data_IF_163518250529
#
_entry.id   IF_163518250529
#
_cell.length_a   1.000
_cell.length_b   1.000
_cell.length_c   1.000
_cell.angle_alpha   90.00
_cell.angle_beta   90.00
_cell.angle_gamma   90.00
#
_symmetry.space_group_name_H-M   'P 1'
#
loop_
_entity.id
_entity.type
_entity.pdbx_description
1 polymer ?
#
# COMPACT_ATOMS: atom_id res chain seq x y z
N UNK A 1 15.31 -11.56 -14.38
CA UNK A 1 14.08 -11.50 -13.43
C UNK A 1 13.25 -10.67 -13.46
N UNK A 2 13.90 -9.82 -12.45
CA UNK A 2 13.43 -8.21 -11.84
C UNK A 2 12.76 -7.43 -12.81
N UNK A 3 13.50 -7.41 -13.72
CA UNK A 3 12.68 -6.44 -15.18
C UNK A 3 11.21 -7.21 -15.77
N UNK A 4 11.19 -8.27 -15.47
CA UNK A 4 9.55 -8.67 -15.69
C UNK A 4 8.85 -8.10 -15.20
N UNK A 5 9.04 -8.32 -13.68
CA UNK A 5 7.82 -7.65 -12.32
C UNK A 5 8.01 -6.30 -12.58
N UNK A 6 9.18 -5.18 -12.94
CA UNK A 6 8.81 -3.81 -13.04
C UNK A 6 7.79 -3.56 -14.32
N UNK A 7 7.92 -4.53 -15.28
CA UNK A 7 7.42 -3.85 -16.76
C UNK A 7 6.06 -3.90 -16.55
N UNK A 8 5.48 -5.21 -16.03
CA UNK A 8 4.88 -5.11 -15.14
C UNK A 8 3.94 -4.28 -14.47
N UNK A 9 4.32 -4.19 -13.04
CA UNK A 9 4.37 -2.81 -12.10
C UNK A 9 4.24 -1.43 -12.87
N UNK A 10 5.02 -0.83 -13.44
CA UNK A 10 5.16 0.24 -14.54
C UNK A 10 3.66 0.53 -15.62
N UNK A 11 3.34 -1.10 -16.49
CA UNK A 11 2.32 -0.93 -16.97
C UNK A 11 1.19 -1.17 -16.64
N UNK A 12 0.72 -1.89 -15.25
CA UNK A 12 -0.74 -2.41 -14.94
C UNK A 12 -0.89 -1.95 -13.14
N UNK A 13 0.25 -1.73 -12.46
CA UNK A 13 0.15 -1.55 -11.23
C UNK A 13 0.26 0.15 -10.92
N UNK A 14 0.99 0.99 -11.66
CA UNK A 14 1.04 1.97 -11.15
C UNK A 14 -0.05 2.99 -11.05
N UNK A 15 -0.88 3.40 -11.70
CA UNK A 15 -2.02 3.97 -11.68
C UNK A 15 -3.42 2.99 -11.00
N UNK A 16 -3.12 2.26 -10.53
CA UNK A 16 -4.40 1.94 -10.23
C UNK A 16 -4.57 2.51 -9.15
N UNK A 17 -5.53 2.71 -8.34
CA UNK A 17 -6.01 3.78 -7.33
C UNK A 17 -6.05 2.50 -6.53
N UNK A 18 -5.26 2.75 -5.61
CA UNK A 18 -4.88 1.88 -4.21
C UNK A 18 -5.42 2.84 -2.78
N UNK A 19 -6.00 1.97 -2.13
CA UNK A 19 -6.19 2.62 -0.52
C UNK A 19 -6.13 1.61 0.38
N UNK A 20 -6.69 1.18 1.77
CA UNK A 20 -6.15 0.31 2.32
C UNK A 20 -7.37 -0.44 2.31
N UNK A 21 -8.33 -0.07 1.57
CA UNK A 21 -9.30 -1.08 1.36
C UNK A 21 -9.81 -0.91 -0.47
N UNK A 22 -11.01 -1.74 -0.45
CA UNK A 22 -11.50 -1.83 -2.09
C UNK A 22 -10.99 -2.37 -3.25
N UNK A 23 -11.41 -1.91 -4.71
CA UNK A 23 -11.26 -2.37 -5.71
C UNK A 23 -9.90 -2.59 -5.94
N UNK A 24 -9.08 -1.15 -5.82
CA UNK A 24 -7.56 -1.16 -6.27
C UNK A 24 -6.73 -2.06 -5.40
N UNK A 25 -6.91 -2.06 -4.36
CA UNK A 25 -6.17 -3.36 -3.40
C UNK A 25 -6.51 -5.05 -4.44
N UNK A 26 -7.53 -5.17 -4.44
CA UNK A 26 -8.55 -6.58 -4.70
C UNK A 26 -7.69 -6.85 -6.68
N UNK A 27 -7.39 -5.57 -7.30
CA UNK A 27 -7.08 -5.52 -8.49
C UNK A 27 -5.54 -5.77 -8.84
N UNK A 28 -5.03 -4.76 -7.78
CA UNK A 28 -3.55 -5.16 -7.48
C UNK A 28 -2.93 -6.74 -7.12
N UNK A 29 -4.15 -7.34 -6.02
CA UNK A 29 -3.72 -8.43 -5.70
C UNK A 29 -3.92 -9.88 -6.80
N UNK A 30 -4.52 -9.69 -7.76
CA UNK A 30 -5.25 -10.31 -8.79
C UNK A 30 -4.09 -10.11 -9.78
N UNK A 31 -3.79 -9.03 -10.12
CA UNK A 31 -2.71 -9.15 -10.95
C UNK A 31 -0.78 -9.68 -10.48
N UNK A 32 -0.97 -9.69 -9.53
CA UNK A 32 -0.13 -10.08 -8.26
C UNK A 32 0.46 -11.72 -8.63
N UNK A 33 -1.10 -12.16 -8.31
CA UNK A 33 -1.52 -13.72 -8.82
C UNK A 33 -1.96 -14.35 -9.61
N UNK A 34 -2.06 -13.58 -10.89
CA UNK A 34 -1.80 -13.77 -12.27
C UNK A 34 -0.17 -13.84 -12.30
N UNK A 35 0.57 -13.60 -11.85
CA UNK A 35 2.32 -13.04 -12.01
C UNK A 35 2.58 -14.65 -10.79
N UNK A 36 1.85 -14.68 -9.74
CA UNK A 36 2.32 -15.52 -8.59
C UNK A 36 0.87 -16.70 -8.54
N UNK A 37 1.07 -17.67 -8.84
CA UNK A 37 -0.13 -18.77 -9.17
C UNK A 37 -0.49 -18.76 -7.93
N UNK A 38 0.69 -18.96 -7.19
CA UNK A 38 0.42 -19.87 -5.78
C UNK A 38 -0.12 -18.98 -4.72
N UNK A 39 0.09 -17.87 -4.95
CA UNK A 39 -0.99 -16.61 -3.99
C UNK A 39 -1.62 -16.81 -3.82
N UNK A 40 -2.26 -16.87 -2.43
CA UNK A 40 -3.71 -16.94 -1.97
C UNK A 40 -4.07 -15.37 -1.64
N UNK A 41 -5.30 -15.04 -2.17
CA UNK A 41 -5.82 -13.65 -1.64
C UNK A 41 -7.02 -14.13 -0.32
N UNK A 42 -6.71 -13.30 0.92
CA UNK A 42 -7.28 -13.67 1.72
C UNK A 42 -8.07 -12.19 1.91
N UNK A 43 -9.11 -12.11 2.72
CA UNK A 43 -10.14 -11.03 3.48
C UNK A 43 -10.39 -11.30 4.90
N UNK A 44 -10.33 -9.92 5.53
CA UNK A 44 -10.60 -9.31 7.15
C UNK A 44 -12.25 -8.60 6.79
N UNK A 45 -13.16 -8.90 7.50
CA UNK A 45 -14.70 -8.12 7.27
C UNK A 45 -14.24 -6.80 7.86
N UNK A 46 -15.21 -5.92 7.04
CA UNK A 46 -14.99 -4.31 7.87
C UNK A 46 -15.70 -4.70 9.51
N UNK A 47 -15.14 -3.99 10.08
CA UNK A 47 -15.83 -3.52 11.59
C UNK A 47 -15.07 -4.59 12.22
N UNK A 48 -14.44 -5.93 11.80
CA UNK A 48 -13.29 -6.66 12.67
C UNK A 48 -12.41 -6.01 13.67
N UNK A 49 -12.75 -6.54 15.34
CA UNK A 49 -11.79 -5.79 15.55
C UNK A 49 -10.51 -6.19 16.25
N UNK A 50 -9.32 -5.75 15.62
CA UNK A 50 -8.00 -5.97 15.69
C UNK A 50 -6.99 -5.75 16.66
N UNK A 51 -6.62 -6.28 17.74
CA UNK A 51 -6.20 -5.41 19.19
C UNK A 51 -7.23 -4.17 19.30
N UNK A 52 -6.34 -2.74 19.28
CA UNK A 52 -7.27 -1.91 19.71
C UNK A 52 -7.99 -1.20 18.83
N UNK A 53 -7.68 -1.80 17.86
CA UNK A 53 -8.01 -1.15 16.32
C UNK A 53 -9.64 -1.85 15.67
N UNK A 54 -9.89 -1.27 14.76
CA UNK A 54 -11.09 -1.81 14.09
C UNK A 54 -10.96 -1.66 12.34
N UNK A 55 -10.84 -2.68 11.37
CA UNK A 55 -11.12 -3.06 10.65
C UNK A 55 -11.99 -1.85 9.85
N UNK A 56 -11.63 -0.59 8.73
CA UNK A 56 -12.33 0.35 8.20
C UNK A 56 -13.31 -0.15 7.54
N UNK A 57 -14.40 0.65 6.81
CA UNK A 57 -15.52 0.31 6.30
C UNK A 57 -14.69 0.43 4.18
N UNK A 58 -15.01 -0.47 3.65
CA UNK A 58 -14.84 -0.72 2.71
C UNK A 58 -14.78 0.50 1.87
N UNK A 59 -14.13 1.08 1.03
CA UNK A 59 -14.13 2.13 0.65
C UNK A 59 -13.93 1.77 -0.82
N UNK A 60 -14.58 3.06 -1.64
CA UNK A 60 -14.08 2.57 -3.09
C UNK A 60 -14.86 4.05 -3.99
N UNK A 61 -13.71 4.78 -4.99
CA UNK A 61 -13.87 6.05 -5.50
C UNK A 61 -14.16 5.45 -7.27
N UNK A 62 -15.07 6.69 -7.78
CA UNK A 62 -15.27 6.42 -9.65
C UNK A 62 -14.74 7.50 -10.16
N UNK A 63 -14.90 8.14 -9.21
CA UNK A 63 -14.51 9.46 -10.00
C UNK A 63 -14.59 10.58 -8.83
N UNK A 64 -13.25 11.65 -9.15
CA UNK A 64 -13.11 12.82 -8.50
C UNK A 64 -13.30 14.24 -9.01
N UNK A 65 -13.25 15.69 -9.20
CA UNK A 65 -13.35 16.27 -9.85
C UNK A 65 -13.53 17.75 -9.38
N UNK A 66 -12.66 19.03 -9.73
CA UNK A 66 -13.58 20.22 -9.49
C UNK A 66 -13.59 20.89 -11.02
N UNK A 67 -14.93 21.44 -11.12
CA UNK A 67 -14.98 22.52 -12.04
C UNK A 67 -15.33 23.78 -11.82
N UNK A 68 -14.55 24.66 -12.70
CA UNK A 68 -14.87 26.06 -12.38
C UNK A 68 -16.25 26.41 -12.93
N UNK A 69 -16.62 27.98 -12.96
CA UNK A 69 -17.72 28.45 -13.25
C UNK A 69 -17.98 28.27 -14.77
N UNK A 70 -17.05 27.60 -15.62
CA UNK A 70 -16.77 27.95 -17.44
C UNK A 70 -17.00 26.23 -17.74
N UNK A 71 -16.86 25.52 -16.52
CA UNK A 71 -17.12 23.83 -16.86
C UNK A 71 -15.73 23.29 -16.70
N UNK A 72 -14.89 24.10 -16.83
CA UNK A 72 -13.14 23.14 -17.35
C UNK A 72 -13.13 22.90 -15.56
N UNK A 73 -12.59 21.23 -15.92
CA UNK A 73 -12.10 20.60 -14.74
C UNK A 73 -10.50 21.14 -14.35
N UNK A 74 -10.73 21.81 -13.11
CA UNK A 74 -9.18 22.50 -12.85
C UNK A 74 -8.60 21.41 -11.70
N UNK A 75 -9.37 20.21 -11.52
CA UNK A 75 -8.99 19.53 -10.53
C UNK A 75 -9.43 17.58 -11.06
N UNK A 76 -8.58 17.01 -11.34
CA UNK A 76 -9.03 15.82 -11.89
C UNK A 76 -8.55 14.72 -11.71
N UNK A 77 -9.06 13.71 -10.53
CA UNK A 77 -8.35 12.59 -10.57
C UNK A 77 -8.37 11.59 -11.29
N UNK A 78 -9.14 11.30 -12.66
CA UNK A 78 -8.64 10.58 -13.57
C UNK A 78 -7.45 10.85 -14.65
N UNK A 79 -6.81 12.31 -14.30
CA UNK A 79 -5.30 12.74 -14.74
C UNK A 79 -4.48 12.00 -13.67
N UNK A 80 -4.72 12.36 -12.41
CA UNK A 80 -3.69 11.57 -11.47
C UNK A 80 -4.63 11.42 -10.12
N UNK A 81 -4.48 9.91 -9.79
CA UNK A 81 -5.47 9.72 -8.71
C UNK A 81 -4.91 10.26 -7.22
N UNK A 82 -3.38 10.73 -7.08
CA UNK A 82 -3.40 11.68 -6.09
C UNK A 82 -3.97 12.75 -5.94
N UNK A 83 -4.35 13.55 -6.99
CA UNK A 83 -5.68 14.54 -6.39
C UNK A 83 -7.17 14.49 -5.32
N UNK A 84 -7.16 13.18 -5.03
CA UNK A 84 -7.76 12.91 -4.37
C UNK A 84 -7.24 12.55 -3.32
N UNK A 85 -7.76 13.09 -1.89
CA UNK A 85 -8.06 12.71 -0.35
C UNK A 85 -8.10 11.32 -0.33
N UNK A 86 -7.21 10.19 0.28
CA UNK A 86 -7.78 8.68 0.32
C UNK A 86 -8.72 8.97 1.30
N UNK A 87 -10.14 7.91 1.26
CA UNK A 87 -11.11 7.62 2.29
C UNK A 87 -12.07 9.03 2.09
N UNK A 88 -11.81 9.90 0.98
CA UNK A 88 -12.84 11.13 1.00
C UNK A 88 -14.68 10.93 1.23
N UNK A 89 -15.29 11.67 1.78
CA UNK A 89 -16.63 10.98 1.65
C UNK A 89 -17.09 11.47 0.31
N UNK A 90 -17.98 10.86 -0.11
CA UNK A 90 -19.44 11.69 -1.48
C UNK A 90 -19.36 12.97 -1.21
N UNK A 91 -19.19 13.63 -2.11
CA UNK A 91 -19.89 14.73 -2.25
C UNK A 91 -20.64 15.25 -3.74
N UNK A 92 -21.24 16.07 -3.93
CA UNK A 92 -22.11 17.02 -4.88
C UNK A 92 -22.64 18.29 -4.79
N UNK A 93 -21.60 18.92 -4.66
CA UNK A 93 -22.05 20.39 -4.43
C UNK A 93 -21.29 21.53 -5.16
N UNK A 94 -21.59 22.73 -5.46
CA UNK A 94 -21.47 24.26 -5.42
C UNK A 94 -20.74 24.97 -4.48
N UNK A 95 -19.77 25.20 -4.26
CA UNK A 95 -19.37 26.12 -2.76
C UNK A 95 -18.51 27.58 -3.68
N UNK A 96 -18.34 28.63 -2.97
CA UNK A 96 -17.59 29.40 -3.02
C UNK A 96 -16.08 29.24 -2.85
N UNK A 97 -14.66 29.76 -3.57
CA UNK A 97 -13.75 29.58 -3.06
C UNK A 97 -12.90 29.17 -1.98
N UNK A 98 -13.46 30.40 -0.62
CA UNK A 98 -13.28 30.19 0.47
C UNK A 98 -13.71 28.79 0.75
N UNK A 99 -14.20 28.28 0.59
CA UNK A 99 -14.95 26.71 1.16
C UNK A 99 -14.09 25.71 1.00
N UNK A 100 -14.01 25.57 -0.66
CA UNK A 100 -13.02 24.50 -1.48
C UNK A 100 -11.64 24.52 -1.11
N UNK A 101 -11.14 26.19 -0.62
CA UNK A 101 -9.50 26.40 -0.39
C UNK A 101 -9.16 25.70 0.74
N UNK A 102 -10.04 25.47 2.01
CA UNK A 102 -10.21 24.60 3.09
C UNK A 102 -9.78 23.29 3.05
N UNK A 103 -10.16 22.60 1.97
CA UNK A 103 -9.92 21.08 1.64
C UNK A 103 -9.02 21.18 0.44
N UNK A 104 -8.22 21.87 -0.03
CA UNK A 104 -7.08 21.76 -0.64
C UNK A 104 -5.68 21.74 0.48
N UNK A 105 -5.03 20.71 -0.56
CA UNK A 105 -3.68 20.33 0.39
C UNK A 105 -2.66 20.14 -0.75
N UNK A 106 -1.22 21.07 -0.18
CA UNK A 106 -0.43 21.17 -0.75
C UNK A 106 0.56 21.04 0.22
N UNK A 107 1.99 21.34 -0.37
CA UNK A 107 3.14 21.25 0.25
C UNK A 107 4.16 22.30 -0.28
N UNK A 108 4.34 23.31 0.56
CA UNK A 108 5.35 24.66 0.12
C UNK A 108 6.77 24.48 -0.10
N UNK A 109 7.43 23.62 0.55
CA UNK A 109 8.78 23.09 0.31
C UNK A 109 8.95 22.14 -0.66
N UNK A 110 7.97 21.70 -1.58
CA UNK A 110 8.07 20.64 -2.68
C UNK A 110 6.61 21.42 -3.41
N UNK A 111 7.14 22.61 -4.44
CA UNK A 111 6.36 23.30 -4.85
C UNK A 111 5.75 22.00 -6.28
N UNK A 112 6.36 21.57 -6.97
CA UNK A 112 5.78 20.30 -8.19
C UNK A 112 5.07 19.40 -7.73
N UNK A 113 5.34 18.74 -6.26
CA UNK A 113 4.70 17.77 -5.76
C UNK A 113 3.28 17.93 -5.23
N UNK A 114 2.32 16.58 -5.82
CA UNK A 114 1.13 16.42 -5.46
C UNK A 114 1.46 15.37 -3.90
N UNK A 115 1.06 16.22 -2.34
CA UNK A 115 0.69 15.31 -1.33
C UNK A 115 -0.10 13.89 -1.59
N UNK A 116 0.69 12.98 -1.12
CA UNK A 116 -0.56 12.10 -0.44
C UNK A 116 -0.99 12.09 0.62
N UNK A 117 -2.55 12.25 1.15
CA UNK A 117 -3.11 12.40 2.01
C UNK A 117 -4.08 11.43 2.36
N UNK A 118 -4.57 10.95 3.32
CA UNK A 118 -5.72 10.05 3.70
C UNK A 118 -6.81 10.16 4.82
N UNK A 119 -7.64 9.29 5.27
CA UNK A 119 -8.42 9.61 6.47
C UNK A 119 -9.06 8.50 6.27
N UNK A 120 -8.90 7.47 7.00
CA UNK A 120 -9.50 6.21 7.65
C UNK A 120 -10.74 6.15 8.15
N UNK A 121 -10.42 6.83 9.54
CA UNK A 121 -12.05 6.62 10.75
C UNK A 121 -12.49 8.10 10.41
N UNK A 122 -11.83 8.93 10.05
CA UNK A 122 -12.93 10.46 9.82
C UNK A 122 -13.77 10.64 8.59
N UNK A 123 -14.66 11.46 8.32
CA UNK A 123 -15.67 11.84 7.59
C UNK A 123 -15.37 12.83 6.80
N UNK A 124 -14.15 12.89 6.57
CA UNK A 124 -13.55 14.11 5.95
C UNK A 124 -13.63 13.81 4.05
N UNK A 125 -13.62 15.13 3.50
CA UNK A 125 -13.15 15.16 2.01
C UNK A 125 -11.99 16.03 1.50
N UNK A 126 -11.39 15.96 0.74
CA UNK A 126 -10.38 17.14 -0.10
C UNK A 126 -9.74 16.83 -1.32
N UNK A 127 -8.87 17.66 -1.63
CA UNK A 127 -8.30 17.15 -2.89
C UNK A 127 -6.79 18.19 -2.60
N UNK A 128 -5.69 17.05 -3.32
CA UNK A 128 -4.53 16.88 -3.26
C UNK A 128 -3.93 17.79 -4.36
N UNK A 129 -3.20 19.00 -4.44
CA UNK A 129 -2.72 19.71 -5.92
C UNK A 129 -1.26 20.15 -5.34
N UNK A 130 -0.54 20.17 -6.30
CA UNK A 130 0.70 20.94 -6.62
C UNK A 130 0.42 22.48 -5.55
N UNK A 131 1.86 22.92 -4.97
CA UNK A 131 1.75 24.49 -4.70
C UNK A 131 1.39 25.47 -5.52
N UNK A 132 2.46 24.76 -7.02
CA UNK A 132 2.21 25.65 -7.76
C UNK A 132 0.91 26.19 -8.65
N UNK A 133 0.16 24.82 -8.51
CA UNK A 133 -1.05 24.54 -8.87
C UNK A 133 -1.96 25.24 -8.08
N UNK A 134 -1.72 24.74 -6.98
CA UNK A 134 -2.37 26.29 -5.41
C UNK A 134 -2.12 27.57 -6.12
N UNK A 135 -0.85 28.04 -6.20
CA UNK A 135 -1.06 29.09 -6.48
C UNK A 135 -1.60 30.22 -7.93
N UNK A 136 -1.88 29.30 -8.74
CA UNK A 136 -2.36 29.38 -10.47
C UNK A 136 -3.44 29.92 -9.55
N UNK A 137 -4.61 28.57 -9.14
CA UNK A 137 -6.07 28.85 -8.88
C UNK A 137 -6.12 29.90 -7.97
N UNK A 138 -5.32 30.45 -6.86
CA UNK A 138 -5.46 31.76 -6.11
C UNK A 138 -5.58 33.02 -7.09
N UNK A 139 -5.01 33.27 -7.87
CA UNK A 139 -4.76 34.17 -8.47
C UNK A 139 -6.12 34.41 -9.37
N UNK A 140 -6.03 33.09 -10.58
CA UNK A 140 -6.78 33.30 -11.47
C UNK A 140 -8.41 33.17 -10.92
N UNK A 141 -8.91 33.03 -9.65
CA UNK A 141 -10.17 33.24 -9.23
C UNK A 141 -9.89 33.50 -8.05
N UNK A 142 -11.39 34.87 -8.02
CA UNK A 142 -11.69 35.58 -6.99
C UNK A 142 -12.60 34.90 -5.95
N UNK A 143 -12.43 35.87 -4.85
CA UNK A 143 -13.63 35.37 -3.49
C UNK A 143 -14.80 34.73 -3.88
N UNK A 144 -15.22 35.31 -4.54
CA UNK A 144 -16.87 35.06 -5.37
C UNK A 144 -16.89 34.31 -6.32
N UNK A 145 -16.03 33.40 -7.04
CA UNK A 145 -16.31 32.73 -8.22
C UNK A 145 -16.55 31.04 -6.96
N UNK A 146 -17.32 30.38 -7.82
CA UNK A 146 -17.90 29.46 -7.26
C UNK A 146 -17.26 28.28 -8.09
N UNK A 147 -17.55 26.94 -7.74
CA UNK A 147 -17.09 26.09 -7.99
C UNK A 147 -17.79 24.56 -7.75
N UNK A 148 -17.93 23.85 -8.79
CA UNK A 148 -18.07 22.05 -8.83
C UNK A 148 -18.24 21.10 -8.38
N UNK A 149 -17.93 21.08 -6.90
CA UNK A 149 -16.95 19.73 -6.27
C UNK A 149 -17.59 18.03 -6.23
N UNK A 150 -16.99 17.72 -7.05
CA UNK A 150 -17.66 16.03 -7.41
C UNK A 150 -16.68 15.10 -6.94
N UNK A 151 -17.18 14.50 -6.42
CA UNK A 151 -16.64 12.93 -5.65
C UNK A 151 -17.59 12.15 -5.23
N UNK A 152 -17.26 11.03 -6.39
CA UNK A 152 -18.29 10.25 -6.58
C UNK A 152 -17.54 8.36 -5.59
N UNK A 153 -17.74 9.06 -4.31
CA UNK A 153 -17.02 7.78 -3.97
C UNK A 153 -18.27 7.19 -2.98
N UNK A 154 -18.02 5.65 -2.38
CA UNK A 154 -18.72 4.93 -1.59
C UNK A 154 -17.97 4.04 -0.19
N UNK A 155 -18.53 4.30 0.44
CA UNK A 155 -18.15 3.10 1.74
C UNK A 155 -19.21 1.97 1.86
N UNK A 156 -18.62 0.70 2.62
CA UNK A 156 -19.35 -0.62 2.80
C UNK A 156 -18.75 -1.01 4.03
N UNK A 157 -20.19 -0.46 5.14
CA UNK A 157 -19.84 -1.27 6.49
C UNK A 157 -19.48 -2.53 6.49
N UNK A 158 -20.28 -3.47 5.33
CA UNK A 158 -20.14 -5.03 5.31
C UNK A 158 -19.44 -5.13 4.36
N UNK A 159 -17.76 -4.60 4.17
CA UNK A 159 -16.86 -4.98 3.39
C UNK A 159 -15.75 -5.59 3.47
N UNK A 160 -14.49 -5.31 2.97
CA UNK A 160 -13.16 -6.39 3.06
C UNK A 160 -12.14 -5.20 3.49
N UNK A 161 -11.01 -5.58 3.74
CA UNK A 161 -10.24 -5.39 3.59
C UNK A 161 -9.01 -6.83 3.67
N UNK A 162 -8.63 -6.86 2.20
CA UNK A 162 -8.04 -7.51 1.22
C UNK A 162 -6.67 -8.07 1.30
N UNK A 163 -5.46 -9.00 1.08
CA UNK A 163 -4.29 -8.88 1.54
C UNK A 163 -3.96 -10.35 0.73
N UNK A 164 -2.36 -9.97 0.21
CA UNK A 164 -2.29 -11.74 -0.12
C UNK A 164 -0.99 -12.31 0.62
N UNK A 165 -1.31 -13.89 0.57
CA UNK A 165 -0.02 -14.31 1.46
C UNK A 165 0.00 -15.86 0.69
N UNK A 166 1.50 -16.17 0.64
CA UNK A 166 2.00 -17.11 -0.20
C UNK A 166 3.11 -18.07 0.63
N UNK A 167 3.50 -18.90 1.03
CA UNK A 167 4.08 -19.75 2.02
C UNK A 167 5.23 -20.51 0.92
N UNK A 168 6.28 -20.81 1.10
CA UNK A 168 6.91 -21.32 0.50
C UNK A 168 7.69 -22.24 1.61
N UNK A 169 7.26 -23.34 1.84
CA UNK A 169 7.64 -24.33 2.98
C UNK A 169 8.87 -24.88 2.67
N UNK A 170 9.77 -25.19 3.62
CA UNK A 170 11.16 -26.28 3.42
C UNK A 170 10.78 -27.00 3.11
N UNK A 171 11.62 -27.66 2.72
CA UNK A 171 12.05 -29.13 1.69
C UNK A 171 12.72 -29.53 2.21
N UNK A 172 13.73 -29.27 3.12
CA UNK A 172 14.65 -29.85 3.72
C UNK A 172 13.99 -30.47 5.29
N UNK A 173 14.45 -31.81 5.17
CA UNK A 173 14.26 -32.73 6.44
C UNK A 173 16.16 -33.12 7.09
N UNK A 174 15.88 -32.57 8.22
CA UNK A 174 17.00 -33.20 9.22
C UNK A 174 16.77 -34.79 9.90
N UNK A 175 17.65 -35.45 9.87
CA UNK A 175 17.22 -36.87 10.66
C UNK A 175 18.47 -36.48 11.68
N UNK A 176 17.63 -36.84 13.14
CA UNK A 176 18.61 -36.75 13.62
C UNK A 176 18.37 -38.04 14.74
N UNK A 177 18.95 -39.14 15.20
CA UNK A 177 18.59 -40.42 14.74
C UNK A 177 18.11 -41.34 13.99
N UNK A 178 17.35 -42.18 14.24
CA UNK A 178 15.66 -42.31 12.97
C UNK A 178 15.05 -41.58 13.02
N UNK A 179 14.84 -40.34 13.21
CA UNK A 179 13.70 -39.12 13.14
C UNK A 179 13.94 -38.01 12.01
N UNK A 180 12.77 -37.98 11.37
CA UNK A 180 13.09 -37.19 10.07
C UNK A 180 12.33 -35.97 10.94
N UNK A 181 13.37 -34.56 11.17
CA UNK A 181 12.50 -33.25 11.14
C UNK A 181 12.62 -32.45 10.75
N UNK A 182 11.57 -31.54 10.23
CA UNK A 182 11.20 -30.44 9.56
C UNK A 182 11.12 -29.41 10.24
N UNK A 183 12.39 -28.56 10.09
CA UNK A 183 12.06 -27.15 11.07
C UNK A 183 10.83 -26.20 10.48
N UNK A 184 10.47 -25.94 11.51
CA UNK A 184 9.23 -24.97 11.89
C UNK A 184 9.22 -23.38 11.55
N UNK A 185 11.02 -22.82 11.44
CA UNK A 185 11.11 -21.85 11.94
C UNK A 185 10.69 -21.56 10.29
N UNK A 186 10.39 -19.86 10.15
CA UNK A 186 9.63 -19.11 9.12
C UNK A 186 10.18 -17.51 9.20
N UNK A 187 10.70 -17.35 7.90
CA UNK A 187 11.12 -15.87 7.85
C UNK A 187 9.96 -15.07 7.26
N UNK A 188 9.77 -13.83 7.82
CA UNK A 188 8.46 -13.28 7.35
C UNK A 188 8.98 -12.25 6.15
N UNK A 189 8.46 -11.61 5.37
CA UNK A 189 8.24 -11.35 4.10
C UNK A 189 7.38 -10.40 3.69
N UNK A 190 7.11 -8.86 4.11
CA UNK A 190 5.65 -8.51 4.22
C UNK A 190 6.29 -6.83 2.87
N UNK A 191 5.45 -6.92 2.05
CA UNK A 191 5.36 -5.39 1.41
C UNK A 191 3.94 -4.38 1.36
N UNK A 192 3.47 -3.49 1.10
CA UNK A 192 2.56 -2.92 1.24
C UNK A 192 1.67 -2.55 -0.24
N UNK A 193 0.75 -2.71 -0.24
CA UNK A 193 -0.03 -2.44 -1.63
C UNK A 193 -1.19 -1.72 -1.52
N UNK A 194 -1.25 -0.40 -0.73
CA UNK A 194 -1.92 0.63 0.00
C UNK A 194 -2.26 1.86 -0.92
N UNK A 195 -0.84 2.33 -1.18
CA UNK A 195 -0.72 3.72 -1.83
C UNK A 195 -0.89 3.59 -3.47
N UNK A 196 -1.86 4.84 -3.98
CA UNK A 196 -2.18 5.11 -5.20
C UNK A 196 -0.71 5.54 -6.61
N UNK A 197 -0.22 5.55 -7.15
CA UNK A 197 0.91 6.15 -8.00
C UNK A 197 2.29 6.55 -7.45
N UNK A 198 2.39 5.44 -6.63
CA UNK A 198 3.65 5.91 -6.14
C UNK A 198 4.99 4.77 -6.27
N UNK A 199 5.85 4.88 -6.88
CA UNK A 199 7.02 4.16 -7.64
C UNK A 199 7.78 3.27 -6.89
N UNK A 200 8.91 3.96 -6.25
CA UNK A 200 9.57 3.66 -5.14
C UNK A 200 9.29 3.32 -4.14
N UNK A 201 8.24 3.80 -3.35
CA UNK A 201 7.60 3.74 -1.72
C UNK A 201 6.82 2.62 -1.82
N UNK A 202 5.81 1.95 -2.80
CA UNK A 202 4.78 1.45 -3.65
C UNK A 202 5.50 0.41 -3.76
N UNK A 203 5.77 0.31 -5.37
CA UNK A 203 5.63 -0.76 -6.14
C UNK A 203 7.16 -1.32 -6.39
N UNK A 204 8.10 -0.95 -5.40
CA UNK A 204 9.67 -1.48 -5.24
C UNK A 204 9.38 -2.49 -4.33
N UNK A 205 8.99 -2.87 -3.28
CA UNK A 205 8.78 -3.79 -2.66
C UNK A 205 8.00 -5.08 -3.34
N UNK A 206 6.65 -4.58 -3.74
CA UNK A 206 5.81 -5.79 -4.58
C UNK A 206 7.09 -6.43 -5.47
N UNK A 207 8.01 -5.65 -6.58
CA UNK A 207 8.70 -6.12 -7.68
C UNK A 207 9.48 -7.11 -6.71
N UNK A 208 9.84 -6.63 -6.22
CA UNK A 208 11.56 -7.66 -5.50
C UNK A 208 10.67 -8.75 -4.82
N UNK A 209 9.68 -8.59 -3.88
CA UNK A 209 8.39 -9.80 -3.23
C UNK A 209 8.34 -10.97 -4.48
N UNK A 210 8.21 -10.38 -5.47
CA UNK A 210 7.38 -11.38 -6.43
C UNK A 210 9.01 -11.79 -7.38
N UNK A 211 9.83 -10.89 -7.65
CA UNK A 211 11.08 -11.44 -7.73
C UNK A 211 11.71 -12.74 -6.95
N UNK A 212 11.88 -12.51 -5.96
CA UNK A 212 12.11 -13.51 -4.48
C UNK A 212 11.25 -14.53 -4.50
N UNK A 213 9.84 -14.39 -4.55
CA UNK A 213 8.86 -15.78 -4.80
C UNK A 213 9.40 -16.46 -5.79
N UNK A 214 9.69 -15.89 -6.90
CA UNK A 214 10.09 -17.00 -8.39
C UNK A 214 11.71 -17.22 -8.09
N UNK A 215 12.53 -16.42 -7.15
CA UNK A 215 13.86 -17.07 -7.11
C UNK A 215 13.88 -18.71 -6.25
N UNK A 216 12.88 -17.93 -4.93
CA UNK A 216 13.26 -19.21 -4.07
C UNK A 216 11.91 -20.43 -4.10
N UNK A 217 11.09 -20.38 -4.98
CA UNK A 217 10.47 -21.57 -5.48
C UNK A 217 11.05 -22.37 -6.13
N UNK A 218 12.46 -22.12 -6.84
CA UNK A 218 13.17 -23.06 -7.16
C UNK A 218 14.51 -23.47 -6.57
N UNK A 219 14.40 -22.99 -5.49
CA UNK A 219 15.86 -23.26 -4.77
C UNK A 219 15.46 -24.69 -3.48
N UNK A 220 16.03 -25.59 -2.69
CA UNK A 220 15.50 -26.43 -1.43
C UNK A 220 15.97 -25.55 -0.28
N UNK A 221 15.02 -25.30 0.26
CA UNK A 221 14.81 -24.23 1.32
C UNK A 221 14.86 -24.83 2.84
N UNK A 222 16.07 -24.76 3.33
CA UNK A 222 15.56 -25.11 5.06
C UNK A 222 15.10 -24.41 6.23
N UNK A 223 14.24 -23.34 5.38
CA UNK A 223 13.15 -22.66 6.64
C UNK A 223 11.85 -22.07 5.71
N UNK A 224 11.44 -21.96 5.87
CA UNK A 224 9.93 -21.95 5.67
C UNK A 224 9.80 -20.55 5.28
N UNK A 225 9.63 -19.43 4.46
CA UNK A 225 9.21 -18.42 3.77
C UNK A 225 8.05 -17.75 3.77
N UNK A 226 7.05 -16.82 4.16
CA UNK A 226 6.17 -16.70 4.03
C UNK A 226 6.04 -15.26 3.75
N UNK A 227 5.68 -14.80 2.68
CA UNK A 227 5.21 -13.81 1.82
C UNK A 227 3.99 -13.06 2.16
N UNK A 228 4.01 -11.44 2.35
CA UNK A 228 2.53 -11.18 2.33
C UNK A 228 2.13 -9.80 1.98
N UNK A 229 1.94 -9.60 0.84
CA UNK A 229 0.93 -8.84 0.07
C UNK A 229 -0.12 -7.60 0.76
N UNK A 230 0.17 -6.58 1.77
CA UNK A 230 -0.52 -6.15 2.88
C UNK A 230 -0.64 -4.90 2.46
N UNK A 231 -2.30 -4.47 3.05
CA UNK A 231 -2.19 -2.84 3.28
C UNK A 231 -1.63 -2.28 4.70
N UNK A 232 -0.85 -0.97 4.27
CA UNK A 232 0.24 -0.70 4.95
C UNK A 232 -0.47 -0.81 6.61
N UNK A 233 0.02 -0.42 7.89
CA UNK A 233 -0.26 -0.01 9.16
C UNK A 233 -1.34 -0.98 9.18
N UNK A 234 -2.63 -0.41 8.87
CA UNK A 234 -3.93 -1.31 9.83
C UNK A 234 -3.90 -2.21 8.99
N UNK A 235 -3.82 -3.10 7.48
CA UNK A 235 -3.23 -4.63 7.45
C UNK A 235 -2.28 -5.00 7.93
N UNK A 236 -1.02 -4.86 8.55
CA UNK A 236 -0.40 -4.95 8.83
C UNK A 236 -0.63 -5.87 10.61
N UNK A 237 -1.27 -4.89 11.37
CA UNK A 237 -1.69 -4.88 12.51
C UNK A 237 -3.22 -6.02 12.35
N UNK A 238 -3.94 -5.70 11.35
CA UNK A 238 -4.54 -6.86 11.29
C UNK A 238 -4.14 -8.39 11.21
N UNK A 239 -3.36 -8.43 10.34
CA UNK A 239 -2.57 -9.89 9.85
C UNK A 239 -1.90 -9.93 10.90
N UNK A 240 -1.39 -9.31 11.92
CA UNK A 240 -0.77 -9.44 13.62
C UNK A 240 -2.13 -10.30 14.60
N UNK A 241 -2.84 -9.38 14.67
CA UNK A 241 -3.64 -10.26 15.46
C UNK A 241 -4.37 -11.54 14.74
N UNK A 242 -4.46 -11.39 13.69
CA UNK A 242 -5.33 -12.82 13.51
C UNK A 242 -4.45 -14.09 13.78
N UNK A 243 -2.65 -14.01 13.35
CA UNK A 243 -2.01 -14.81 13.23
C UNK A 243 -0.80 -14.45 14.57
N UNK A 244 -1.17 -14.32 15.27
CA UNK A 244 -0.03 -13.53 16.51
C UNK A 244 0.54 -15.38 17.52
N UNK A 245 -0.08 -16.40 17.26
CA UNK A 245 0.34 -17.74 18.15
C UNK A 245 0.93 -18.00 17.18
N UNK A 246 0.46 -18.14 16.27
CA UNK A 246 1.64 -18.69 15.17
C UNK A 246 3.11 -18.10 14.82
N UNK A 247 2.79 -16.38 14.82
CA UNK A 247 3.58 -16.20 14.29
C UNK A 247 5.09 -16.01 15.50
N UNK A 248 4.65 -15.82 16.54
CA UNK A 248 5.39 -15.96 17.48
C UNK A 248 6.31 -17.22 18.02
N UNK A 249 5.68 -18.86 18.04
CA UNK A 249 5.80 -19.64 17.70
C UNK A 249 6.84 -19.69 16.52
N UNK A 250 6.87 -19.34 15.86
CA UNK A 250 7.80 -20.03 14.26
C UNK A 250 8.22 -18.70 13.40
N UNK A 251 8.01 -17.40 13.93
CA UNK A 251 9.08 -16.59 13.19
C UNK A 251 10.14 -15.93 13.83
N UNK A 252 11.22 -16.51 13.05
CA UNK A 252 12.33 -16.18 13.76
C UNK A 252 13.32 -15.00 13.33
N UNK A 253 12.73 -14.64 12.30
CA UNK A 253 13.20 -13.15 11.52
C UNK A 253 12.24 -12.05 10.42
N UNK A 254 12.35 -11.77 10.37
CA UNK A 254 11.22 -10.37 8.98
C UNK A 254 11.94 -9.48 8.44
N UNK A 255 11.64 -9.06 7.21
CA UNK A 255 11.60 -7.90 6.58
C UNK A 255 10.55 -7.77 5.82
N UNK A 256 10.34 -5.69 6.07
CA UNK A 256 9.23 -5.07 5.57
C UNK A 256 10.39 -4.86 4.19
N UNK A 257 9.67 -5.04 2.81
CA UNK A 257 10.16 -4.46 1.80
C UNK A 257 9.69 -2.95 1.24
N UNK A 258 10.41 -2.12 1.46
CA UNK A 258 9.56 -0.51 1.38
C UNK A 258 10.93 0.42 0.11
N UNK A 259 10.82 1.16 -0.51
CA UNK A 259 11.81 1.71 -0.78
C UNK A 259 12.76 1.52 -1.29
N UNK A 260 13.00 0.42 -1.70
CA UNK A 260 14.30 -0.35 -2.49
C UNK A 260 14.00 -0.56 -4.09
N UNK A 261 13.73 0.23 -4.37
CA UNK A 261 13.74 0.48 -5.89
C UNK A 261 15.04 1.93 -6.50
N UNK A 262 15.58 2.38 -5.80
CA UNK A 262 16.87 3.45 -5.93
C UNK A 262 18.29 2.81 -5.80
N UNK A 263 18.89 3.49 -6.57
CA UNK A 263 20.20 3.11 -7.25
C UNK A 263 21.29 4.46 -6.74
N UNK A 264 20.44 5.45 -6.20
CA UNK A 264 21.20 6.54 -5.32
C UNK A 264 21.99 6.13 -3.92
N UNK A 265 20.98 5.29 -3.04
CA UNK A 265 21.52 4.82 -1.90
C UNK A 265 20.32 3.84 -1.65
N UNK A 266 21.20 2.80 -0.49
CA UNK A 266 20.41 2.07 0.22
C UNK A 266 20.19 1.76 1.40
N UNK A 267 19.37 1.63 2.06
CA UNK A 267 19.00 2.18 3.37
C UNK A 267 17.97 0.92 4.32
N UNK A 268 18.24 0.58 5.29
CA UNK A 268 17.69 -0.25 6.38
C UNK A 268 17.40 0.37 7.60
N UNK A 269 16.41 0.05 8.32
CA UNK A 269 15.71 0.25 9.45
C UNK A 269 15.44 -1.16 10.44
N UNK A 270 16.42 -0.83 11.51
CA UNK A 270 16.73 -2.14 12.29
C UNK A 270 15.61 -2.19 13.27
N UNK A 271 15.62 -2.96 13.61
CA UNK A 271 14.32 -3.81 14.65
C UNK A 271 14.48 -2.67 15.65
N UNK A 272 13.52 -2.81 17.17
CA UNK A 272 13.46 -1.67 18.07
C UNK A 272 14.67 -1.79 18.66
N UNK A 273 15.06 -2.98 18.92
CA UNK A 273 16.19 -3.53 20.14
C UNK A 273 17.87 -3.84 19.41
N UNK A 274 17.69 -3.26 17.88
CA UNK A 274 18.98 -3.29 16.62
C UNK A 274 19.51 -4.97 17.06
N UNK A 275 19.26 -6.09 17.55
CA UNK A 275 19.74 -7.28 17.78
C UNK A 275 19.02 -8.64 17.44
N UNK A 276 18.14 -8.25 16.44
CA UNK A 276 17.42 -9.66 16.18
C UNK A 276 18.36 -10.49 15.38
N UNK A 277 17.80 -11.42 15.22
CA UNK A 277 18.46 -12.28 13.66
C UNK A 277 18.67 -11.56 11.77
N UNK A 278 17.82 -10.74 11.71
CA UNK A 278 16.94 -9.78 10.41
C UNK A 278 18.84 -8.83 10.43
N UNK A 279 18.46 -8.10 11.60
CA UNK A 279 19.45 -6.88 11.97
C UNK A 279 21.14 -7.81 11.33
N UNK A 280 20.97 -8.61 12.10
CA UNK A 280 22.83 -9.07 12.10
C UNK A 280 22.93 -9.59 10.62
N UNK A 281 21.91 -10.19 10.15
CA UNK A 281 22.00 -10.60 8.39
C UNK A 281 21.81 -9.33 7.38
N UNK A 282 21.16 -8.19 8.32
CA UNK A 282 21.17 -6.94 7.60
C UNK A 282 23.01 -6.51 7.04
N UNK A 283 23.49 -6.18 8.52
CA UNK A 283 24.62 -5.87 8.53
C UNK A 283 25.85 -7.05 8.30
N UNK A 284 25.67 -8.30 8.23
CA UNK A 284 26.65 -8.51 7.48
C UNK A 284 26.79 -9.28 5.90
N UNK A 285 25.85 -8.76 5.48
CA UNK A 285 25.09 -8.51 4.15
C UNK A 285 25.89 -7.15 3.58
N UNK A 286 26.12 -6.32 4.20
CA UNK A 286 26.69 -4.94 3.54
C UNK A 286 28.19 -4.64 4.23
N UNK A 287 28.35 -5.81 5.00
CA UNK A 287 30.01 -5.93 4.86
C UNK A 287 30.74 -7.08 3.77
N UNK A 288 29.81 -7.17 3.39
CA UNK A 288 30.29 -8.17 1.66
C UNK A 288 30.42 -7.05 0.64
#
# INVERSE_FOLDING_TARGET
MIQKYYKIAKKNLFTINRSLTGKGVVKTLNIIKKNIPKLKIKKIKSGTKVFDWNIPPEWNVTDAYVLDKKGFKIINFKKNNLHLVGYSAPLNKTMKKKDLFKNLHFLKNQPNAIPYITSYYKKIWGFCISHNQFKKLNQNYSSNDQFKVVILSSFKNNGNLHYGELILKNKETKTIGSYKHKSKQEILISTYICHPSMANNELSGSIVAMALINYFSKQKLNKTLRFIFIPETIGSISYLSMNLPHLKKNVIGGYNLTCIGDNRQHSCMFSKYQNSPSDEAVINAYKK
#
